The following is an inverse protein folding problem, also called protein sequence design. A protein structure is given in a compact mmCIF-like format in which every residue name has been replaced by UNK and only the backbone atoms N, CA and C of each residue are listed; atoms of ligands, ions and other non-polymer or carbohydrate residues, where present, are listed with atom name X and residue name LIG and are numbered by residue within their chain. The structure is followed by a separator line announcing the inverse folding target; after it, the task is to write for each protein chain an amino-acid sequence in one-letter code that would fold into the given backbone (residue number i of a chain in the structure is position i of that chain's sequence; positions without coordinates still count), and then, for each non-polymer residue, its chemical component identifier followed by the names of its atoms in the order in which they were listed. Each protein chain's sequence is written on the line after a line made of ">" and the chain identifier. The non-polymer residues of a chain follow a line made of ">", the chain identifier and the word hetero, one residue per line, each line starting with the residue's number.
data_IF_844273021995
#
_entry.id   IF_844273021995
#
_cell.length_a   1.000
_cell.length_b   1.000
_cell.length_c   1.000
_cell.angle_alpha   90.00
_cell.angle_beta   90.00
_cell.angle_gamma   90.00
#
_symmetry.space_group_name_H-M   'P 1'
#
loop_
_entity.id
_entity.type
_entity.pdbx_description
1 polymer ?
#
# COMPACT_ATOMS: atom_id res chain seq x y z
N UNK A 1 2.57 12.47 -57.54
CA UNK A 1 2.08 11.60 -56.70
C UNK A 1 1.48 11.25 -55.99
N UNK A 2 -0.27 11.57 -56.17
CA UNK A 2 -0.78 12.09 -55.67
C UNK A 2 -2.10 10.31 -55.49
N UNK A 3 -1.56 9.34 -55.89
CA UNK A 3 -2.19 7.76 -56.16
C UNK A 3 -2.10 7.31 -55.01
N UNK A 4 -0.87 7.57 -54.38
CA UNK A 4 -0.76 6.64 -53.34
C UNK A 4 -1.29 6.65 -51.96
N UNK A 5 -1.98 7.80 -51.98
CA UNK A 5 -2.75 8.18 -50.30
C UNK A 5 -3.96 7.66 -50.50
N UNK A 6 -4.74 7.87 -51.95
CA UNK A 6 -6.07 7.55 -52.42
C UNK A 6 -6.43 5.73 -52.18
N UNK A 7 -5.44 5.14 -52.17
CA UNK A 7 -5.70 3.49 -52.62
C UNK A 7 -5.42 3.56 -50.89
N UNK A 8 -4.48 3.73 -50.50
CA UNK A 8 -4.32 3.46 -49.14
C UNK A 8 -5.56 3.33 -48.27
N UNK A 9 -6.22 5.03 -48.34
CA UNK A 9 -7.42 5.14 -47.87
C UNK A 9 -8.34 4.52 -48.11
N UNK A 10 -8.65 4.08 -49.55
CA UNK A 10 -9.69 3.11 -49.97
C UNK A 10 -9.50 1.20 -49.39
N UNK A 11 -8.34 1.06 -49.06
CA UNK A 11 -8.08 0.14 -48.51
C UNK A 11 -8.40 -0.07 -47.31
N UNK A 12 -7.94 0.61 -46.62
CA UNK A 12 -8.31 0.96 -44.96
C UNK A 12 -9.97 0.37 -44.69
N UNK A 13 -10.62 1.51 -45.91
CA UNK A 13 -11.75 1.77 -45.27
C UNK A 13 -12.89 0.59 -45.91
N UNK A 14 -11.69 -0.54 -46.62
CA UNK A 14 -12.65 -1.67 -46.93
C UNK A 14 -12.08 -2.64 -45.53
N UNK A 15 -11.32 -2.59 -45.19
CA UNK A 15 -10.40 -3.47 -44.17
C UNK A 15 -11.51 -3.09 -42.72
N UNK A 16 -11.25 -1.62 -42.68
CA UNK A 16 -12.83 -1.29 -41.67
C UNK A 16 -13.86 -1.77 -41.43
N UNK A 17 -14.57 -1.85 -42.73
CA UNK A 17 -15.61 -2.47 -42.96
C UNK A 17 -15.75 -4.02 -42.76
N UNK A 18 -14.84 -4.51 -43.03
CA UNK A 18 -14.96 -6.20 -42.88
C UNK A 18 -14.50 -6.59 -41.64
N UNK A 19 -13.62 -5.72 -40.84
CA UNK A 19 -13.54 -6.27 -39.21
C UNK A 19 -15.21 -5.81 -38.62
N UNK A 20 -15.51 -4.57 -38.79
CA UNK A 20 -16.57 -3.95 -38.29
C UNK A 20 -17.49 -5.05 -38.23
N UNK A 21 -17.94 -5.90 -39.82
CA UNK A 21 -18.94 -6.53 -40.14
C UNK A 21 -18.96 -8.22 -39.29
N UNK A 22 -17.72 -8.21 -38.75
CA UNK A 22 -17.37 -9.79 -38.06
C UNK A 22 -17.27 -9.65 -36.43
N UNK A 23 -18.05 -10.27 -36.04
CA UNK A 23 -18.71 -10.08 -34.50
C UNK A 23 -17.11 -10.54 -33.53
N UNK A 24 -16.61 -11.52 -34.23
CA UNK A 24 -15.73 -11.95 -33.66
C UNK A 24 -14.58 -11.55 -33.05
N UNK A 25 -14.30 -10.05 -33.89
CA UNK A 25 -13.28 -9.24 -34.31
C UNK A 25 -13.38 -8.14 -32.93
N UNK A 26 -15.06 -7.99 -32.89
CA UNK A 26 -15.34 -7.51 -31.92
C UNK A 26 -15.38 -7.64 -30.60
N UNK A 27 -15.47 -8.78 -30.48
CA UNK A 27 -15.40 -9.68 -29.01
C UNK A 27 -13.94 -10.14 -28.74
N UNK A 28 -13.01 -9.81 -29.44
CA UNK A 28 -11.59 -10.33 -29.25
C UNK A 28 -11.30 -8.64 -29.17
N UNK A 29 -11.64 -7.49 -29.73
CA UNK A 29 -10.88 -6.24 -29.46
C UNK A 29 -11.37 -5.55 -28.71
N UNK A 30 -12.62 -5.69 -28.64
CA UNK A 30 -13.47 -4.61 -27.38
C UNK A 30 -13.78 -5.38 -25.90
N UNK A 31 -14.24 -6.51 -26.28
CA UNK A 31 -14.79 -7.34 -25.28
C UNK A 31 -13.96 -7.43 -24.43
N UNK A 32 -12.94 -8.53 -25.02
CA UNK A 32 -11.90 -9.18 -24.27
C UNK A 32 -10.86 -7.93 -23.18
N UNK A 33 -10.62 -7.08 -23.56
CA UNK A 33 -9.65 -5.42 -23.11
C UNK A 33 -11.26 -5.16 -21.88
N UNK A 34 -11.83 -4.86 -22.04
CA UNK A 34 -12.91 -4.50 -21.30
C UNK A 34 -13.04 -5.49 -19.85
N UNK A 35 -13.33 -7.08 -20.38
CA UNK A 35 -13.20 -8.25 -19.52
C UNK A 35 -12.42 -8.07 -18.63
N UNK A 36 -10.53 -8.15 -19.39
CA UNK A 36 -9.83 -8.12 -18.51
C UNK A 36 -9.45 -7.23 -17.91
N UNK A 37 -9.78 -6.23 -18.07
CA UNK A 37 -9.48 -4.25 -17.26
C UNK A 37 -10.81 -4.85 -16.20
N UNK A 38 -12.14 -5.40 -16.31
CA UNK A 38 -12.94 -5.46 -14.96
C UNK A 38 -12.58 -6.68 -13.98
N UNK A 39 -11.70 -7.63 -14.42
CA UNK A 39 -11.57 -8.47 -13.99
C UNK A 39 -10.00 -8.25 -12.97
N UNK A 40 -9.06 -7.52 -13.52
CA UNK A 40 -8.49 -6.94 -12.90
C UNK A 40 -8.43 -5.74 -11.87
N UNK A 41 -9.34 -5.08 -12.23
CA UNK A 41 -9.76 -3.94 -10.94
C UNK A 41 -10.70 -5.01 -10.30
N UNK A 42 -11.50 -5.92 -10.46
CA UNK A 42 -12.19 -6.54 -8.73
C UNK A 42 -11.13 -7.46 -8.58
N UNK A 43 -9.62 -7.59 -9.19
CA UNK A 43 -8.99 -8.24 -8.60
C UNK A 43 -7.45 -7.70 -7.42
N UNK A 44 -7.47 -6.19 -7.91
CA UNK A 44 -6.58 -4.85 -7.07
C UNK A 44 -7.68 -4.55 -6.51
N UNK A 45 -8.71 -4.23 -6.43
CA UNK A 45 -9.50 -3.71 -5.45
C UNK A 45 -9.40 -4.17 -4.19
N UNK A 46 -9.36 -5.70 -3.77
CA UNK A 46 -8.88 -6.11 -2.62
C UNK A 46 -7.47 -6.04 -2.48
N UNK A 47 -6.41 -5.60 -2.90
CA UNK A 47 -4.77 -6.75 -3.13
C UNK A 47 -4.63 -5.42 -2.51
N UNK A 48 -4.96 -4.30 -1.86
CA UNK A 48 -4.41 -2.91 -0.97
C UNK A 48 -4.71 -3.87 0.44
N UNK A 49 -3.54 -4.26 1.42
CA UNK A 49 -3.43 -4.37 2.96
C UNK A 49 -3.88 -2.87 3.64
N UNK A 50 -5.46 -3.01 4.01
CA UNK A 50 -5.39 -1.97 5.21
C UNK A 50 -6.10 -2.65 6.15
N UNK A 51 -6.19 -1.28 6.96
CA UNK A 51 -5.76 -1.82 8.63
C UNK A 51 -5.26 -3.18 9.34
N UNK A 52 -4.21 -3.07 8.69
CA UNK A 52 -3.09 -3.80 9.30
C UNK A 52 -2.67 -3.91 11.12
N UNK A 53 -3.59 -4.28 11.26
CA UNK A 53 -3.17 -4.90 12.94
C UNK A 53 -1.88 -4.40 13.21
N UNK A 54 -1.06 -3.70 14.28
CA UNK A 54 0.31 -3.24 14.99
C UNK A 54 -0.03 -3.12 16.01
N UNK A 55 1.06 -3.50 17.11
CA UNK A 55 1.65 -2.61 18.30
C UNK A 55 2.61 -1.86 18.77
N UNK A 56 2.05 -1.37 19.26
CA UNK A 56 3.05 0.38 19.78
C UNK A 56 3.51 0.21 21.15
N UNK A 57 4.78 0.03 21.27
CA UNK A 57 5.27 0.04 22.70
C UNK A 57 6.06 1.65 22.62
N UNK A 58 5.41 2.07 24.12
CA UNK A 58 5.40 3.72 24.25
C UNK A 58 6.51 3.52 25.55
N UNK A 59 7.54 3.77 25.47
CA UNK A 59 8.51 3.99 26.38
C UNK A 59 8.62 5.37 27.15
N UNK A 60 8.55 6.14 26.25
CA UNK A 60 8.78 7.40 26.94
C UNK A 60 7.54 7.87 27.32
N UNK A 61 6.26 7.95 27.01
CA UNK A 61 5.08 8.12 27.43
C UNK A 61 5.05 9.35 27.64
N UNK A 62 5.34 10.26 26.41
CA UNK A 62 5.29 11.69 26.36
C UNK A 62 4.14 12.41 25.23
N UNK A 63 3.97 13.66 25.19
CA UNK A 63 3.21 14.19 24.69
C UNK A 63 3.43 13.72 23.71
N UNK A 64 4.41 13.98 22.97
CA UNK A 64 5.10 13.51 21.56
C UNK A 64 4.69 12.45 20.98
N UNK A 65 5.35 11.00 22.07
CA UNK A 65 5.06 9.67 21.95
C UNK A 65 3.71 9.55 21.36
N UNK A 66 3.19 10.03 22.31
CA UNK A 66 1.11 9.92 22.06
C UNK A 66 0.58 10.54 20.66
N UNK A 67 1.34 11.51 20.29
CA UNK A 67 0.50 12.31 18.84
C UNK A 67 1.63 11.60 17.79
N UNK A 68 2.38 10.90 17.87
CA UNK A 68 3.01 9.85 16.76
C UNK A 68 2.14 9.04 16.49
N UNK A 69 1.90 8.25 17.83
CA UNK A 69 1.03 6.93 18.08
C UNK A 69 -0.56 7.51 17.18
N UNK A 70 -1.16 8.66 17.70
CA UNK A 70 -2.03 8.73 16.37
C UNK A 70 -1.75 9.04 15.46
N UNK A 71 -0.89 9.96 15.15
CA UNK A 71 -0.70 10.21 13.68
C UNK A 71 -0.68 8.45 12.60
N UNK A 72 -0.02 7.97 13.14
CA UNK A 72 0.56 6.21 12.83
C UNK A 72 -0.99 5.65 12.78
N UNK A 73 -2.10 5.82 13.39
CA UNK A 73 -3.62 5.15 13.50
C UNK A 73 -3.95 5.97 12.70
N UNK A 74 -3.74 7.18 12.13
CA UNK A 74 -4.45 7.68 11.51
C UNK A 74 -4.38 7.29 9.72
N UNK A 75 -3.23 7.06 9.66
CA UNK A 75 -2.96 5.95 8.32
C UNK A 75 -3.24 5.03 7.71
N UNK A 76 -4.01 4.84 6.73
CA UNK A 76 -4.99 3.81 5.80
C UNK A 76 -3.99 2.78 5.82
N UNK A 77 -3.07 2.55 6.42
CA UNK A 77 -2.54 1.18 6.03
C UNK A 77 -1.79 0.34 7.26
N UNK A 78 -2.47 1.06 8.60
CA UNK A 78 -1.74 0.63 9.82
C UNK A 78 -2.63 1.09 11.07
N UNK A 79 -3.99 0.42 11.94
CA UNK A 79 -4.11 0.50 12.98
C UNK A 79 -3.26 0.01 14.12
N UNK A 80 -3.42 1.25 15.22
CA UNK A 80 -3.00 0.65 16.52
C UNK A 80 -3.69 -0.67 17.75
N UNK A 81 -3.45 -1.63 17.45
CA UNK A 81 -4.80 -2.59 17.99
C UNK A 81 -4.10 -2.52 19.75
N UNK A 82 -2.48 -2.51 19.46
CA UNK A 82 -2.76 -2.38 21.36
C UNK A 82 -2.04 -1.47 21.19
N UNK A 83 -1.57 -1.02 22.50
CA UNK A 83 -0.73 0.15 23.21
C UNK A 83 -0.31 -0.75 24.60
N UNK A 84 1.19 -1.05 24.39
CA UNK A 84 1.85 -1.93 25.11
C UNK A 84 3.20 -1.13 25.60
N UNK A 85 3.37 -1.55 27.27
CA UNK A 85 4.50 -1.00 27.74
C UNK A 85 5.80 -1.48 27.98
N UNK A 86 6.03 -2.93 27.63
CA UNK A 86 7.17 -3.82 27.47
C UNK A 86 6.61 -4.76 25.79
N UNK A 87 8.50 -4.89 25.56
CA UNK A 87 8.72 -5.26 24.12
C UNK A 87 8.19 -6.70 24.41
N UNK A 88 8.46 -7.74 25.39
CA UNK A 88 7.88 -8.96 25.76
C UNK A 88 6.57 -9.40 25.55
N UNK A 89 5.75 -8.29 25.53
CA UNK A 89 4.40 -8.27 25.59
C UNK A 89 3.62 -7.85 23.82
N UNK A 90 4.63 -6.87 22.93
CA UNK A 90 4.46 -7.33 21.88
C UNK A 90 4.83 -8.17 21.40
N UNK A 91 5.98 -8.79 21.84
CA UNK A 91 6.27 -10.04 20.97
C UNK A 91 5.59 -11.38 20.89
N UNK A 92 4.67 -11.35 21.89
CA UNK A 92 3.86 -12.24 22.35
C UNK A 92 2.55 -12.00 21.52
N UNK A 93 2.04 -11.02 21.65
CA UNK A 93 0.98 -10.77 20.69
C UNK A 93 1.75 -11.00 18.99
N UNK A 94 2.61 -10.54 18.59
CA UNK A 94 3.11 -10.94 17.27
C UNK A 94 3.04 -12.68 17.07
N UNK A 95 3.71 -13.55 18.04
CA UNK A 95 3.33 -14.84 18.12
C UNK A 95 1.93 -15.26 17.56
N UNK A 96 1.34 -14.83 18.81
CA UNK A 96 0.18 -15.26 18.59
C UNK A 96 -0.96 -14.40 17.47
N UNK A 97 -0.16 -13.69 16.09
CA UNK A 97 -1.06 -13.39 15.46
C UNK A 97 -1.90 -12.51 15.88
N UNK A 98 -1.41 -11.29 16.46
CA UNK A 98 -3.04 -10.49 17.02
C UNK A 98 -2.22 -9.42 16.34
N UNK A 99 -0.72 -8.99 16.06
CA UNK A 99 -0.66 -7.98 15.45
C UNK A 99 0.66 -8.29 14.39
N UNK A 100 0.73 -7.20 13.23
CA UNK A 100 1.57 -8.14 12.18
C UNK A 100 2.96 -6.73 12.35
N UNK A 101 2.66 -5.89 13.22
CA UNK A 101 4.25 -5.08 12.95
C UNK A 101 3.87 -4.59 14.55
N UNK A 102 5.12 -4.28 15.10
CA UNK A 102 5.18 -3.95 16.60
C UNK A 102 6.15 -2.58 15.82
N UNK A 103 5.72 -1.11 16.71
CA UNK A 103 6.92 0.28 16.94
C UNK A 103 6.91 0.41 17.95
N UNK A 104 8.60 0.35 18.38
CA UNK A 104 8.76 1.24 19.30
C UNK A 104 9.14 2.35 19.27
N UNK A 105 8.39 3.40 20.74
CA UNK A 105 9.30 4.54 20.66
C UNK A 105 9.93 4.41 22.03
N UNK A 106 11.48 4.93 21.86
CA UNK A 106 12.60 4.71 22.65
C UNK A 106 12.11 5.49 23.75
N UNK A 107 12.97 5.68 25.12
CA UNK A 107 12.90 6.61 26.02
C UNK A 107 13.35 7.73 25.35
N UNK A 108 13.48 9.09 26.23
CA UNK A 108 13.46 10.65 25.60
C UNK A 108 13.39 10.61 24.54
N UNK A 109 12.48 10.20 23.65
CA UNK A 109 12.16 10.32 22.33
C UNK A 109 12.15 11.88 22.00
N UNK A 110 11.11 12.34 23.24
CA UNK A 110 10.45 14.44 22.92
C UNK A 110 11.81 14.60 23.24
N UNK A 111 12.70 14.55 23.88
CA UNK A 111 13.44 15.05 24.68
C UNK A 111 14.82 15.10 23.61
N UNK A 112 15.35 14.45 22.82
CA UNK A 112 16.19 14.20 22.06
C UNK A 112 15.09 14.73 20.33
N UNK A 113 14.11 14.54 20.22
CA UNK A 113 13.96 15.45 19.26
C UNK A 113 14.17 17.07 19.60
N UNK A 114 13.81 17.30 21.05
CA UNK A 114 13.52 18.82 21.48
C UNK A 114 15.18 19.67 20.49
N UNK A 115 15.92 18.31 21.51
CA UNK A 115 17.58 18.62 21.61
C UNK A 115 18.16 18.55 20.25
N UNK A 116 17.41 18.77 19.25
CA UNK A 116 18.11 18.26 17.66
C UNK A 116 18.79 17.29 17.63
N UNK A 117 18.68 16.04 18.58
CA UNK A 117 19.70 15.16 18.64
C UNK A 117 18.65 13.46 18.09
N UNK A 118 19.40 13.08 17.30
CA UNK A 118 19.36 12.07 16.20
C UNK A 118 18.75 10.60 17.10
N UNK A 119 17.19 10.50 16.78
CA UNK A 119 16.55 9.56 17.59
C UNK A 119 15.58 8.86 16.22
N UNK A 120 15.30 7.59 16.58
CA UNK A 120 15.00 6.68 15.48
C UNK A 120 13.54 6.29 16.32
N UNK A 121 12.72 5.54 15.52
CA UNK A 121 11.72 5.07 15.70
C UNK A 121 12.10 3.40 15.45
N UNK A 122 11.87 2.29 15.93
CA UNK A 122 12.74 1.23 16.06
C UNK A 122 10.71 0.15 14.97
N UNK A 123 11.07 -0.17 14.30
CA UNK A 123 9.41 -0.84 13.73
C UNK A 123 9.89 -2.33 13.44
N UNK A 124 9.25 -3.28 14.20
CA UNK A 124 9.58 -4.81 13.87
C UNK A 124 8.75 -5.42 12.94
N UNK A 125 8.81 -5.96 11.74
CA UNK A 125 7.82 -6.66 10.86
C UNK A 125 7.76 -8.29 11.18
N UNK A 126 6.19 -8.58 10.91
CA UNK A 126 6.43 -10.46 10.93
C UNK A 126 7.09 -10.87 9.21
N UNK A 127 8.32 -11.77 9.06
CA UNK A 127 8.52 -11.68 7.97
C UNK A 127 7.60 -12.39 6.91
N UNK A 128 6.04 -12.94 7.43
CA UNK A 128 5.69 -13.52 6.50
C UNK A 128 5.14 -13.23 5.31
N UNK A 129 5.11 -11.51 4.93
CA UNK A 129 4.59 -10.65 3.96
C UNK A 129 4.91 -9.40 3.33
N UNK A 130 5.92 -10.09 2.73
CA UNK A 130 6.84 -8.95 2.06
C UNK A 130 6.50 -7.58 1.57
N UNK A 131 4.95 -8.34 0.96
CA UNK A 131 3.97 -6.72 0.23
C UNK A 131 3.75 -5.51 1.78
N UNK A 132 3.39 -6.34 2.70
CA UNK A 132 2.63 -5.55 4.03
C UNK A 132 4.02 -5.12 4.52
N UNK A 133 4.89 -5.45 4.61
CA UNK A 133 5.88 -5.29 5.39
C UNK A 133 6.79 -3.68 4.35
N UNK A 134 6.34 -3.84 3.34
CA UNK A 134 6.92 -2.86 2.61
C UNK A 134 5.95 -1.41 2.48
N UNK A 135 5.02 -1.75 2.38
CA UNK A 135 3.88 -0.79 2.87
C UNK A 135 3.67 -0.43 4.75
N UNK A 136 3.94 -0.86 5.37
CA UNK A 136 4.37 -0.46 6.63
C UNK A 136 5.82 0.27 6.74
N UNK A 137 6.67 0.03 6.24
CA UNK A 137 7.77 0.70 6.31
C UNK A 137 7.97 2.03 5.37
N UNK A 138 7.08 2.23 4.15
CA UNK A 138 6.89 3.59 3.46
C UNK A 138 6.20 4.68 4.41
N UNK A 139 4.83 3.73 5.06
CA UNK A 139 3.81 4.82 5.89
C UNK A 139 4.55 5.39 7.11
N UNK A 140 5.48 4.21 8.05
CA UNK A 140 6.10 5.03 9.22
C UNK A 140 7.43 5.79 8.70
N UNK A 141 8.06 5.76 7.98
CA UNK A 141 8.90 6.99 7.27
C UNK A 141 8.24 8.25 6.95
N UNK A 142 6.83 8.10 5.97
CA UNK A 142 6.63 8.99 5.75
C UNK A 142 6.07 9.89 7.03
N UNK A 143 5.96 9.69 8.05
CA UNK A 143 4.69 9.93 8.74
C UNK A 143 5.84 10.80 10.22
N UNK A 144 7.09 10.71 9.97
CA UNK A 144 8.10 10.66 11.05
C UNK A 144 9.30 12.16 10.26
N UNK A 145 9.26 12.00 9.08
CA UNK A 145 9.38 13.46 8.47
C UNK A 145 9.02 14.14 8.39
#
# INVERSE_FOLDING_TARGET
>A
MPGFFSNTLAVLRREIYRVARQPMYWLLTVILPIVAFAFFAVLLYKGVARDIPIAVVDQDNSTLSRKVTQMIDATPTAWVAYGVQGMEEAERLMLQGKVMGIVLIPDFFEKNILNNSQTHLESYLTGTNITVNGLLAKDLQTTVT
#
